data_IF_260357330459
#
_entry.id   IF_260357330459
#
_cell.length_a   1.000
_cell.length_b   1.000
_cell.length_c   1.000
_cell.angle_alpha   90.00
_cell.angle_beta   90.00
_cell.angle_gamma   90.00
#
_symmetry.space_group_name_H-M   'P 1'
#
loop_
_entity.id
_entity.type
_entity.pdbx_description
1 polymer ?
#
# COMPACT_ATOMS: atom_id res chain seq x y z
N UNK A 1 -62.84 28.46 21.92
CA UNK A 1 -60.99 27.99 22.75
C UNK A 1 -60.83 27.73 23.65
N UNK A 2 -60.35 26.12 23.74
CA UNK A 2 -60.27 25.07 24.10
C UNK A 2 -59.15 25.13 24.80
N UNK A 3 -58.05 25.12 25.82
CA UNK A 3 -57.23 25.42 26.40
C UNK A 3 -56.50 23.62 26.76
N UNK A 4 -55.74 22.96 26.05
CA UNK A 4 -55.14 21.09 26.37
C UNK A 4 -54.77 21.58 27.55
N UNK A 5 -55.20 21.02 28.82
CA UNK A 5 -54.55 20.53 29.81
C UNK A 5 -53.17 20.24 29.87
N UNK A 6 -52.35 20.27 30.75
CA UNK A 6 -51.17 19.96 30.80
C UNK A 6 -50.86 18.78 31.81
N UNK A 7 -50.09 17.73 31.27
CA UNK A 7 -49.86 16.41 31.91
C UNK A 7 -48.55 16.92 32.87
N UNK A 8 -48.75 16.57 34.08
CA UNK A 8 -48.27 16.92 35.23
C UNK A 8 -47.81 15.57 36.14
N UNK A 9 -46.17 14.91 34.88
CA UNK A 9 -45.96 13.94 35.45
C UNK A 9 -45.43 14.05 36.95
N UNK A 10 -45.76 12.56 37.65
CA UNK A 10 -45.56 13.00 39.48
C UNK A 10 -44.54 12.52 39.61
N UNK A 11 -43.40 13.10 39.81
CA UNK A 11 -41.83 13.10 40.52
C UNK A 11 -41.66 12.22 41.43
N UNK A 12 -41.34 10.62 41.44
CA UNK A 12 -41.45 9.55 42.39
C UNK A 12 -39.71 9.74 42.86
N UNK A 13 -39.90 9.51 44.42
CA UNK A 13 -38.65 9.62 44.95
C UNK A 13 -37.50 8.86 44.20
N UNK A 14 -36.07 8.89 43.62
CA UNK A 14 -34.99 8.13 43.31
C UNK A 14 -34.36 7.42 44.23
N UNK A 15 -35.11 6.05 44.41
CA UNK A 15 -34.20 5.29 45.53
C UNK A 15 -32.62 4.42 44.94
N UNK A 16 -32.46 3.96 45.80
CA UNK A 16 -30.87 3.29 45.82
C UNK A 16 -31.25 2.37 44.74
N UNK A 17 -31.81 1.56 44.29
CA UNK A 17 -32.02 0.28 43.14
C UNK A 17 -32.01 1.04 42.26
N UNK A 18 -32.86 2.57 42.17
CA UNK A 18 -32.90 3.50 40.98
C UNK A 18 -31.10 3.62 39.87
N UNK A 19 -30.83 4.33 41.11
CA UNK A 19 -28.93 4.55 41.55
C UNK A 19 -28.77 3.51 40.73
N UNK A 20 -28.35 2.54 41.08
CA UNK A 20 -27.78 0.94 40.42
C UNK A 20 -28.34 1.03 38.58
N UNK A 21 -29.93 1.25 38.30
CA UNK A 21 -30.13 0.70 37.57
C UNK A 21 -29.49 2.21 36.35
N UNK A 22 -29.91 3.08 36.59
CA UNK A 22 -29.10 4.28 36.27
C UNK A 22 -27.60 3.83 35.88
N UNK A 23 -26.60 4.06 37.02
CA UNK A 23 -25.36 3.62 36.59
C UNK A 23 -24.79 2.35 35.57
N UNK A 24 -25.97 1.23 35.92
CA UNK A 24 -25.43 0.61 34.77
C UNK A 24 -25.77 0.40 33.65
N UNK A 25 -27.25 1.08 33.32
CA UNK A 25 -27.38 1.66 32.15
C UNK A 25 -26.27 2.72 31.13
N UNK A 26 -25.91 4.03 32.11
CA UNK A 26 -25.12 4.83 31.84
C UNK A 26 -23.28 3.85 31.66
N UNK A 27 -23.14 2.71 32.31
CA UNK A 27 -21.90 2.12 31.36
C UNK A 27 -21.94 1.21 30.23
N UNK A 28 -23.44 0.59 30.08
CA UNK A 28 -24.11 0.21 29.00
C UNK A 28 -23.82 0.88 27.45
N UNK A 29 -24.21 2.35 28.21
CA UNK A 29 -24.14 3.53 26.97
C UNK A 29 -22.27 3.75 26.42
N UNK A 30 -22.12 3.96 27.61
CA UNK A 30 -20.18 4.08 27.66
C UNK A 30 -19.46 3.40 26.89
N UNK A 31 -19.75 1.95 26.60
CA UNK A 31 -19.10 0.99 26.02
C UNK A 31 -19.79 0.82 24.91
N UNK A 32 -20.95 1.12 24.09
CA UNK A 32 -21.46 0.69 23.05
C UNK A 32 -20.62 2.37 21.91
N UNK A 33 -20.60 3.14 22.90
CA UNK A 33 -19.71 4.61 22.06
C UNK A 33 -18.18 4.08 21.74
N UNK A 34 -17.58 3.01 22.82
CA UNK A 34 -15.92 2.77 22.83
C UNK A 34 -16.32 1.85 21.39
N UNK A 35 -16.91 1.05 21.53
CA UNK A 35 -16.92 0.08 19.90
C UNK A 35 -17.04 0.84 18.93
N UNK A 36 -17.33 1.92 18.44
CA UNK A 36 -17.36 2.82 16.96
C UNK A 36 -15.71 3.36 16.84
N UNK A 37 -14.84 3.61 17.89
CA UNK A 37 -13.89 4.21 18.02
C UNK A 37 -12.93 3.09 17.20
N UNK A 38 -13.45 1.37 17.14
CA UNK A 38 -12.71 0.64 16.57
C UNK A 38 -12.90 0.51 15.37
N UNK A 39 -14.09 0.57 14.67
CA UNK A 39 -14.74 0.30 13.35
C UNK A 39 -14.19 0.72 12.07
N UNK A 40 -13.75 2.49 12.49
CA UNK A 40 -12.80 3.38 11.62
C UNK A 40 -12.20 2.81 10.87
N UNK A 41 -12.47 2.40 9.99
CA UNK A 41 -10.87 1.77 8.93
C UNK A 41 -10.34 3.16 8.54
N UNK A 42 -8.97 2.98 8.55
CA UNK A 42 -8.06 4.02 8.14
C UNK A 42 -8.52 4.35 6.83
N UNK A 43 -8.10 5.61 6.25
CA UNK A 43 -8.22 6.09 5.16
C UNK A 43 -7.05 5.73 4.20
N UNK A 44 -7.56 4.50 3.45
CA UNK A 44 -6.40 4.56 2.37
C UNK A 44 -6.11 5.27 1.95
N UNK A 45 -4.69 5.69 1.81
CA UNK A 45 -4.00 6.70 1.05
C UNK A 45 -3.87 5.90 -0.38
N UNK A 46 -4.87 6.27 -1.58
CA UNK A 46 -5.08 6.28 -2.98
C UNK A 46 -3.12 6.13 -3.02
N UNK A 47 -2.66 4.92 -3.36
CA UNK A 47 -1.36 4.53 -3.79
C UNK A 47 -1.25 5.63 -5.03
N UNK A 48 -0.24 6.54 -5.26
CA UNK A 48 -0.09 7.25 -6.86
C UNK A 48 -0.48 5.91 -7.84
N UNK A 49 -1.38 6.61 -8.94
CA UNK A 49 -1.37 5.42 -9.81
C UNK A 49 0.03 4.57 -10.35
N UNK A 50 -0.19 3.46 -10.30
CA UNK A 50 1.19 2.28 -10.35
C UNK A 50 1.97 3.22 -11.25
N UNK A 51 3.48 3.62 -10.92
CA UNK A 51 4.12 4.44 -12.35
C UNK A 51 4.38 3.89 -13.53
N UNK A 52 4.30 4.76 -14.19
CA UNK A 52 3.06 4.11 -15.73
C UNK A 52 2.27 5.05 -16.13
N UNK A 53 1.55 5.90 -15.47
CA UNK A 53 1.11 7.72 -15.87
C UNK A 53 1.92 8.81 -15.65
N UNK A 54 2.74 8.73 -16.53
CA UNK A 54 3.86 10.09 -16.63
C UNK A 54 4.80 10.62 -15.77
N UNK A 55 5.79 10.38 -16.70
CA UNK A 55 7.27 10.11 -16.80
C UNK A 55 8.18 10.33 -17.78
N UNK A 56 8.48 11.39 -18.05
CA UNK A 56 9.08 11.76 -19.62
C UNK A 56 10.56 10.68 -19.53
N UNK A 57 10.71 9.49 -20.32
CA UNK A 57 11.69 9.15 -20.19
C UNK A 57 11.54 7.90 -21.53
N UNK A 58 11.45 8.96 -22.64
CA UNK A 58 11.20 7.35 -24.04
C UNK A 58 11.59 5.61 -23.98
N UNK A 59 10.72 5.47 -23.32
CA UNK A 59 10.01 3.89 -23.07
C UNK A 59 8.39 4.22 -23.22
N UNK A 60 7.95 3.18 -23.42
CA UNK A 60 6.37 2.96 -23.71
C UNK A 60 5.35 2.70 -22.70
N UNK A 61 4.17 3.16 -22.65
CA UNK A 61 3.46 2.43 -21.20
C UNK A 61 3.64 1.17 -20.85
N UNK A 62 3.53 0.94 -19.74
CA UNK A 62 3.35 -0.58 -19.40
C UNK A 62 2.02 -0.54 -19.77
N UNK A 63 2.43 -2.35 -20.01
CA UNK A 63 0.86 -2.67 -20.21
C UNK A 63 0.69 -3.89 -19.41
N UNK A 64 1.67 -4.47 -19.33
CA UNK A 64 1.77 -5.90 -18.51
C UNK A 64 0.97 -5.76 -17.87
N UNK A 65 0.88 -7.16 -16.43
CA UNK A 65 0.14 -7.35 -15.56
C UNK A 65 0.49 -6.60 -15.05
N UNK A 66 -0.72 -6.19 -13.49
CA UNK A 66 -0.55 -5.28 -12.84
C UNK A 66 0.16 -6.09 -11.55
N UNK A 67 1.06 -5.65 -10.43
CA UNK A 67 2.02 -6.40 -9.52
C UNK A 67 0.96 -6.88 -8.39
N UNK A 68 1.12 -8.80 -8.45
CA UNK A 68 0.54 -9.25 -7.16
C UNK A 68 0.49 -9.39 -5.95
N UNK A 69 2.10 -8.58 -5.64
CA UNK A 69 1.97 -8.11 -4.07
C UNK A 69 2.50 -7.14 -4.12
N UNK A 70 2.46 -6.64 -2.80
CA UNK A 70 2.88 -5.01 -1.99
C UNK A 70 4.33 -5.10 -2.06
N UNK A 71 5.10 -6.37 -2.39
CA UNK A 71 6.77 -6.32 -2.71
C UNK A 71 6.67 -5.88 -4.37
N UNK A 72 6.33 -6.37 -5.10
CA UNK A 72 6.45 -6.15 -6.47
C UNK A 72 5.56 -4.67 -6.93
N UNK A 73 4.79 -4.51 -5.82
CA UNK A 73 4.28 -3.08 -6.38
C UNK A 73 5.68 -2.04 -5.31
N UNK A 74 6.22 -2.22 -4.57
CA UNK A 74 7.21 -1.81 -4.18
C UNK A 74 8.23 -1.28 -5.29
N UNK A 75 8.73 -2.98 -5.66
CA UNK A 75 9.93 -3.08 -7.10
C UNK A 75 9.65 -2.13 -8.02
N UNK A 76 8.27 -2.45 -8.87
CA UNK A 76 7.58 -1.82 -9.55
C UNK A 76 7.67 -0.43 -9.32
N UNK A 77 8.07 0.51 -8.26
CA UNK A 77 7.68 1.70 -7.96
C UNK A 77 9.63 2.15 -7.62
N UNK A 78 10.22 1.34 -6.91
CA UNK A 78 11.46 1.94 -6.50
C UNK A 78 12.69 1.68 -7.39
N UNK A 79 12.22 0.61 -8.18
CA UNK A 79 13.24 0.09 -8.79
C UNK A 79 13.26 -0.02 -10.58
N UNK A 80 11.93 -0.80 -10.89
CA UNK A 80 12.08 -1.44 -12.15
C UNK A 80 11.58 -0.04 -13.22
N UNK A 81 10.88 1.14 -12.77
CA UNK A 81 10.46 1.73 -13.12
C UNK A 81 11.49 2.89 -13.72
N UNK A 82 12.81 2.75 -12.81
CA UNK A 82 13.68 3.72 -13.19
C UNK A 82 14.91 3.06 -14.17
N UNK A 83 15.43 1.55 -14.38
CA UNK A 83 15.82 0.59 -14.76
C UNK A 83 15.43 0.16 -16.04
N UNK A 84 14.08 0.20 -16.31
CA UNK A 84 13.74 -0.68 -17.36
C UNK A 84 13.70 -0.04 -18.66
N UNK A 85 13.68 1.40 -18.58
CA UNK A 85 14.12 2.14 -19.69
C UNK A 85 15.16 1.87 -20.92
N UNK A 86 14.97 2.36 -22.07
CA UNK A 86 16.41 1.54 -23.07
C UNK A 86 17.48 2.47 -22.86
N UNK A 87 17.19 3.98 -22.06
CA UNK A 87 18.57 3.80 -22.14
C UNK A 87 19.72 3.67 -20.82
N UNK A 88 19.22 2.76 -20.31
CA UNK A 88 19.57 2.18 -18.94
C UNK A 88 19.64 0.68 -19.19
N UNK A 89 19.44 -0.08 -18.12
CA UNK A 89 19.75 -1.63 -17.55
C UNK A 89 18.91 -2.55 -18.79
N UNK A 90 17.44 -1.64 -19.13
CA UNK A 90 16.20 -2.07 -20.06
C UNK A 90 16.67 -2.11 -21.44
N UNK A 91 17.52 -1.19 -21.78
CA UNK A 91 18.48 -1.38 -22.96
C UNK A 91 18.53 -3.08 -23.73
N UNK A 92 19.15 -3.68 -22.59
CA UNK A 92 19.59 -5.00 -22.78
C UNK A 92 19.23 -6.16 -22.10
N UNK A 93 18.68 -5.76 -20.66
CA UNK A 93 18.43 -6.57 -19.76
C UNK A 93 16.58 -7.01 -19.68
N UNK A 94 15.93 -7.00 -21.18
CA UNK A 94 14.35 -7.19 -21.17
C UNK A 94 14.47 -8.93 -21.95
N UNK A 95 12.94 -8.65 -22.48
CA UNK A 95 12.38 -10.20 -23.08
C UNK A 95 12.67 -9.90 -24.76
N UNK A 96 13.02 -8.72 -25.10
CA UNK A 96 13.27 -8.76 -26.60
C UNK A 96 14.43 -8.82 -26.93
N UNK A 97 15.48 -8.87 -25.68
CA UNK A 97 16.96 -8.83 -26.21
C UNK A 97 17.85 -9.76 -25.67
N UNK A 98 17.36 -10.31 -24.12
CA UNK A 98 17.55 -11.51 -23.69
C UNK A 98 19.01 -11.31 -22.97
N UNK A 99 19.33 -10.67 -22.83
CA UNK A 99 19.90 -10.29 -21.71
C UNK A 99 20.15 -10.49 -20.22
N UNK A 100 20.84 -12.03 -19.82
CA UNK A 100 20.75 -12.38 -18.42
C UNK A 100 20.98 -11.51 -17.34
N UNK A 101 20.42 -11.27 -16.02
CA UNK A 101 19.01 -11.28 -15.76
C UNK A 101 18.90 -10.42 -16.71
N UNK A 102 17.30 -11.33 -16.84
CA UNK A 102 15.91 -9.91 -17.47
C UNK A 102 15.48 -9.64 -16.73
N UNK A 103 15.90 -8.89 -15.26
CA UNK A 103 15.24 -8.21 -14.27
C UNK A 103 14.87 -6.49 -15.31
N UNK A 104 14.55 -6.78 -16.06
CA UNK A 104 14.10 -5.28 -16.34
C UNK A 104 13.57 -5.61 -17.92
N UNK A 105 12.69 -6.75 -17.76
CA UNK A 105 11.24 -7.13 -18.78
C UNK A 105 10.29 -6.26 -18.63
N UNK A 106 9.60 -5.65 -19.59
CA UNK A 106 8.43 -4.72 -19.75
C UNK A 106 7.38 -5.15 -20.30
N UNK A 107 7.13 -6.64 -20.18
CA UNK A 107 6.04 -7.66 -20.72
C UNK A 107 5.11 -8.05 -19.02
N UNK A 108 5.56 -8.55 -18.23
CA UNK A 108 5.62 -8.68 -16.94
C UNK A 108 6.38 -8.17 -15.95
N UNK A 109 5.58 -7.50 -14.66
CA UNK A 109 6.29 -7.17 -13.52
C UNK A 109 6.83 -8.19 -12.56
N UNK A 110 6.16 -9.13 -12.09
CA UNK A 110 5.90 -9.79 -11.57
C UNK A 110 6.92 -10.84 -12.03
N UNK A 111 7.17 -11.09 -13.15
CA UNK A 111 8.04 -12.23 -13.84
C UNK A 111 9.88 -11.04 -13.60
N UNK A 112 9.32 -9.89 -14.19
CA UNK A 112 10.81 -9.33 -13.62
C UNK A 112 11.15 -9.01 -12.07
N UNK A 113 10.37 -9.09 -11.17
CA UNK A 113 10.46 -9.06 -9.85
C UNK A 113 11.19 -10.88 -9.57
N UNK A 114 10.47 -11.51 -9.73
CA UNK A 114 11.15 -13.25 -9.70
C UNK A 114 12.73 -13.00 -10.69
N UNK A 115 13.03 -12.54 -11.55
CA UNK A 115 14.19 -12.88 -11.97
C UNK A 115 15.26 -11.81 -10.86
N UNK A 116 14.65 -10.54 -10.46
CA UNK A 116 15.53 -9.46 -9.44
C UNK A 116 15.73 -10.51 -8.31
N UNK A 117 15.23 -10.53 -7.65
CA UNK A 117 15.37 -12.00 -6.75
C UNK A 117 16.42 -13.13 -6.90
N UNK A 118 16.89 -13.41 -8.08
CA UNK A 118 18.01 -14.57 -8.12
C UNK A 118 19.52 -12.92 -7.78
N UNK A 119 19.20 -11.93 -8.35
CA UNK A 119 20.79 -11.06 -7.99
C UNK A 119 20.67 -10.35 -6.89
N UNK A 120 19.45 -10.38 -6.27
CA UNK A 120 19.10 -9.37 -4.61
C UNK A 120 19.44 -10.06 -3.42
N UNK A 121 20.25 -9.64 -2.64
CA UNK A 121 19.61 -10.02 -1.56
C UNK A 121 19.08 -8.75 -0.72
N UNK A 122 17.65 -9.81 -0.17
CA UNK A 122 16.82 -8.52 0.38
C UNK A 122 16.79 -7.98 2.14
N UNK A 123 17.90 -8.95 2.38
CA UNK A 123 18.19 -8.69 3.88
C UNK A 123 20.08 -8.11 3.74
N UNK A 124 20.30 -8.80 3.18
CA UNK A 124 22.15 -8.11 3.15
C UNK A 124 21.98 -7.07 1.85
N UNK A 125 22.00 -5.71 1.10
CA UNK A 125 21.99 -5.24 -0.09
C UNK A 125 23.03 -4.89 -0.46
N UNK A 126 24.02 -4.96 0.48
CA UNK A 126 25.61 -4.82 0.07
C UNK A 126 25.88 -5.86 -0.55
N UNK A 127 25.15 -7.11 -0.43
CA UNK A 127 25.95 -8.47 -0.91
C UNK A 127 24.97 -8.90 -2.32
N UNK A 128 24.34 -8.20 -2.70
CA UNK A 128 23.50 -8.43 -4.21
C UNK A 128 24.64 -8.18 -5.41
N UNK A 129 24.21 -8.96 -5.94
CA UNK A 129 25.25 -8.78 -7.16
C UNK A 129 24.82 -7.79 -8.11
N UNK A 130 23.84 -7.17 -8.28
CA UNK A 130 23.38 -5.74 -9.13
C UNK A 130 24.30 -5.07 -8.29
N UNK A 131 24.37 -4.65 -6.70
CA UNK A 131 24.96 -3.52 -6.15
C UNK A 131 26.49 -4.05 -6.84
N UNK A 132 27.01 -4.36 -6.80
CA UNK A 132 28.66 -4.89 -7.19
C UNK A 132 28.43 -4.67 -8.44
N UNK A 133 28.00 -4.82 -9.36
CA UNK A 133 27.75 -4.56 -10.73
C UNK A 133 28.07 -3.21 -11.44
N UNK A 134 26.80 -2.70 -10.06
CA UNK A 134 27.14 -0.86 -10.79
C UNK A 134 27.95 -0.24 -9.58
N UNK A 135 28.64 -0.99 -8.75
CA UNK A 135 29.65 -0.30 -8.19
C UNK A 135 30.74 0.07 -8.95
N UNK A 136 31.20 -1.42 -10.08
CA UNK A 136 32.46 -2.09 -10.90
C UNK A 136 32.51 -0.27 -11.42
N UNK A 137 31.88 0.45 -12.35
CA UNK A 137 31.93 1.57 -12.60
C UNK A 137 31.75 1.17 -14.31
N UNK A 138 31.23 1.95 -15.09
CA UNK A 138 31.15 1.91 -16.78
C UNK A 138 32.15 0.79 -17.42
N UNK A 139 33.35 0.94 -17.01
CA UNK A 139 34.41 0.01 -17.67
C UNK A 139 34.16 -1.57 -18.29
N UNK A 140 32.45 -2.00 -17.51
CA UNK A 140 32.09 -3.41 -17.59
C UNK A 140 30.79 -3.49 -18.59
N UNK A 141 30.37 -2.40 -18.83
CA UNK A 141 29.06 -2.61 -19.54
C UNK A 141 28.66 -1.77 -21.22
N UNK A 142 29.77 -2.61 -21.72
CA UNK A 142 29.88 -2.67 -23.35
C UNK A 142 30.02 -3.86 -23.58
#
# INVERSE_FOLDING_TARGET
MKIASGFVFPMAPIDRNDWRRIRAAAAAALASILLVACGGGAPTTELPLPPGGGGNTGSEPYTGPVAETAEVLKFQQEFWSKTRTSDRCGGCHNENVGRNPMFARSDDVNEAYAVALTVVDTEQPALSQVVAKVGEGIEGHN
#
